data_IF_091756690049
#
_entry.id   IF_091756690049
#
_cell.length_a   1.000
_cell.length_b   1.000
_cell.length_c   1.000
_cell.angle_alpha   90.00
_cell.angle_beta   90.00
_cell.angle_gamma   90.00
#
_symmetry.space_group_name_H-M   'P 1'
#
loop_
_entity.id
_entity.type
_entity.pdbx_description
1 polymer ?
#
# COMPACT_ATOMS: atom_id res chain seq x y z
N UNK A 1 8.09 -27.73 17.65
CA UNK A 1 8.28 -27.66 16.62
C UNK A 1 7.24 -27.49 15.51
N UNK A 2 6.49 -27.79 15.93
CA UNK A 2 4.61 -27.83 15.17
C UNK A 2 4.57 -27.16 14.93
N UNK A 3 3.83 -25.96 15.57
CA UNK A 3 3.18 -24.82 15.59
C UNK A 3 3.76 -23.83 14.48
N UNK A 4 4.95 -24.16 15.01
CA UNK A 4 6.11 -22.60 13.93
C UNK A 4 5.43 -23.27 12.35
N UNK A 5 5.44 -24.37 12.02
CA UNK A 5 5.86 -25.04 10.69
C UNK A 5 4.63 -24.57 10.10
N UNK A 6 3.40 -25.12 10.86
CA UNK A 6 1.87 -24.89 10.22
C UNK A 6 1.31 -23.83 9.86
N UNK A 7 1.81 -22.74 10.68
CA UNK A 7 1.26 -21.06 10.96
C UNK A 7 2.52 -20.84 9.61
N UNK A 8 3.51 -21.38 8.96
CA UNK A 8 4.38 -20.68 8.26
C UNK A 8 4.12 -21.22 6.68
N UNK A 9 3.56 -22.53 6.78
CA UNK A 9 2.59 -22.96 5.87
C UNK A 9 1.02 -22.22 5.44
N UNK A 10 0.90 -22.20 6.13
CA UNK A 10 -0.29 -21.90 6.02
C UNK A 10 -0.43 -20.40 5.04
N UNK A 11 0.61 -19.19 6.25
CA UNK A 11 0.64 -17.79 5.44
C UNK A 11 1.35 -18.28 4.01
N UNK A 12 2.05 -19.30 3.77
CA UNK A 12 2.69 -19.21 2.12
C UNK A 12 1.36 -19.35 1.35
N UNK A 13 0.03 -20.36 1.81
CA UNK A 13 -0.08 -21.19 0.95
C UNK A 13 -1.36 -20.31 0.95
N UNK A 14 -2.12 -18.78 1.44
CA UNK A 14 -2.60 -18.05 1.84
C UNK A 14 -2.25 -17.25 0.50
N UNK A 15 -1.04 -16.75 0.67
CA UNK A 15 -0.10 -15.71 -0.33
C UNK A 15 -0.14 -16.65 -1.93
N UNK A 16 -0.08 -18.08 -2.02
CA UNK A 16 0.14 -18.60 -3.34
C UNK A 16 -1.69 -18.56 -4.12
N UNK A 17 -2.78 -19.03 -2.87
CA UNK A 17 -4.16 -19.21 -3.32
C UNK A 17 -4.37 -17.50 -3.91
N UNK A 18 -3.88 -16.20 -3.07
CA UNK A 18 -4.18 -15.50 -3.60
C UNK A 18 -3.51 -14.70 -4.76
N UNK A 19 -2.47 -15.19 -5.18
CA UNK A 19 -0.95 -15.12 -6.21
C UNK A 19 -2.19 -15.78 -7.90
N UNK A 20 -2.53 -17.15 -7.13
CA UNK A 20 -3.48 -17.63 -8.52
C UNK A 20 -4.56 -16.62 -8.84
N UNK A 21 -5.51 -16.50 -8.02
CA UNK A 21 -6.55 -15.24 -8.23
C UNK A 21 -6.24 -14.44 -8.91
N UNK A 22 -5.02 -13.11 -9.03
CA UNK A 22 -4.99 -12.37 -9.61
C UNK A 22 -4.45 -12.88 -11.07
N UNK A 23 -3.47 -13.86 -10.99
CA UNK A 23 -2.98 -14.50 -12.26
C UNK A 23 -4.03 -14.68 -13.13
N UNK A 24 -5.33 -15.07 -12.68
CA UNK A 24 -6.13 -15.40 -13.65
C UNK A 24 -7.27 -14.27 -13.75
N UNK A 25 -7.51 -13.53 -13.12
CA UNK A 25 -8.52 -12.16 -13.12
C UNK A 25 -7.24 -10.94 -14.01
N UNK A 26 -6.30 -10.72 -13.80
CA UNK A 26 -4.96 -9.56 -13.76
C UNK A 26 -5.36 -9.13 -15.51
N UNK A 27 -5.26 -10.21 -16.48
CA UNK A 27 -5.61 -9.49 -17.90
C UNK A 27 -6.79 -9.04 -17.92
N UNK A 28 -8.08 -9.85 -17.71
CA UNK A 28 -9.33 -9.85 -18.24
C UNK A 28 -9.83 -8.36 -17.20
N UNK A 29 -9.03 -7.50 -15.95
CA UNK A 29 -9.60 -6.53 -15.60
C UNK A 29 -8.71 -5.67 -16.23
N UNK A 30 -7.55 -5.56 -16.19
CA UNK A 30 -7.08 -4.34 -17.24
C UNK A 30 -8.03 -4.44 -18.37
N UNK A 31 -8.03 -5.16 -19.02
CA UNK A 31 -8.55 -5.14 -20.78
C UNK A 31 -10.09 -4.39 -20.24
N UNK A 32 -10.48 -5.28 -18.90
CA UNK A 32 -12.18 -4.27 -18.83
C UNK A 32 -11.90 -2.57 -18.59
N UNK A 33 -11.53 -2.33 -17.37
CA UNK A 33 -10.87 -1.09 -17.28
C UNK A 33 -10.54 0.03 -18.27
N UNK A 34 -9.76 -0.51 -19.39
CA UNK A 34 -9.69 0.45 -20.67
C UNK A 34 -10.77 0.35 -21.30
N UNK A 35 -11.35 -0.92 -21.62
CA UNK A 35 -12.87 -1.12 -22.77
C UNK A 35 -13.74 -0.07 -21.59
N UNK A 36 -13.95 0.07 -20.34
CA UNK A 36 -15.17 1.02 -19.57
C UNK A 36 -15.15 2.63 -19.89
N UNK A 37 -13.34 2.81 -19.74
CA UNK A 37 -13.14 4.52 -20.09
C UNK A 37 -13.01 4.38 -21.79
N UNK A 38 -12.82 3.39 -22.65
CA UNK A 38 -13.21 4.16 -23.93
C UNK A 38 -14.82 4.45 -24.24
N UNK A 39 -15.59 3.23 -23.53
CA UNK A 39 -16.53 3.41 -23.48
C UNK A 39 -17.30 4.57 -23.36
N UNK A 40 -17.34 5.27 -22.00
CA UNK A 40 -17.16 6.41 -21.72
C UNK A 40 -16.68 7.51 -22.56
N UNK A 41 -15.52 7.72 -23.04
CA UNK A 41 -15.17 8.68 -24.00
C UNK A 41 -14.13 7.78 -25.30
N UNK A 42 -15.48 8.21 -25.83
CA UNK A 42 -15.86 7.52 -27.69
C UNK A 42 -14.64 8.53 -28.32
N UNK A 43 -14.33 9.50 -28.17
CA UNK A 43 -13.51 10.79 -29.02
C UNK A 43 -12.13 10.66 -28.47
N UNK A 44 -11.52 9.93 -27.55
CA UNK A 44 -10.46 9.99 -27.22
C UNK A 44 -9.08 9.53 -28.59
N UNK A 45 -8.35 10.05 -28.68
CA UNK A 45 -7.55 10.08 -29.50
C UNK A 45 -6.49 8.42 -29.10
N UNK A 46 -5.93 7.94 -30.00
CA UNK A 46 -5.25 6.83 -29.97
C UNK A 46 -3.86 7.30 -28.97
N UNK A 47 -2.90 8.12 -28.87
CA UNK A 47 -2.29 9.07 -28.45
C UNK A 47 -3.18 8.59 -26.49
N UNK A 48 -4.54 9.52 -26.21
CA UNK A 48 -4.92 9.08 -24.82
C UNK A 48 -4.96 7.88 -24.47
N UNK A 49 -5.69 7.16 -25.28
CA UNK A 49 -6.22 5.76 -25.01
C UNK A 49 -4.54 4.89 -24.36
N UNK A 50 -3.30 5.24 -25.45
CA UNK A 50 -2.23 4.50 -24.71
C UNK A 50 -2.00 4.90 -23.27
N UNK A 51 -1.62 6.77 -23.41
CA UNK A 51 -1.55 6.87 -21.91
C UNK A 51 -2.27 6.56 -20.83
N UNK A 52 -3.73 5.88 -21.16
CA UNK A 52 -4.82 5.23 -20.37
C UNK A 52 -4.05 4.15 -20.17
N UNK A 53 -4.15 3.21 -21.56
CA UNK A 53 -3.25 2.30 -20.74
C UNK A 53 -2.05 1.87 -20.37
N UNK A 54 -1.21 2.72 -20.11
CA UNK A 54 -0.04 2.46 -19.17
C UNK A 54 -0.26 3.13 -18.00
N UNK A 55 -0.97 3.93 -17.68
CA UNK A 55 -1.70 4.19 -16.15
C UNK A 55 -2.53 3.28 -15.55
N UNK A 56 -3.07 2.69 -16.26
CA UNK A 56 -3.70 1.41 -15.95
C UNK A 56 -3.27 0.07 -15.45
N UNK A 57 -2.03 -0.11 -16.34
CA UNK A 57 -1.43 -0.86 -15.99
C UNK A 57 -0.67 -1.23 -14.59
N UNK A 58 -0.01 0.30 -14.81
CA UNK A 58 0.63 0.83 -13.72
C UNK A 58 -0.16 0.79 -12.29
N UNK A 59 -1.29 1.01 -12.64
CA UNK A 59 -2.26 1.33 -11.37
C UNK A 59 -2.38 -0.03 -10.91
N UNK A 60 -2.46 -1.26 -11.71
CA UNK A 60 -2.97 -2.50 -11.26
C UNK A 60 -1.78 -3.17 -11.15
N UNK A 61 -0.41 -3.19 -11.34
CA UNK A 61 0.64 -3.65 -10.61
C UNK A 61 1.17 -2.87 -9.24
N UNK A 62 0.70 -1.83 -8.97
CA UNK A 62 0.52 -1.23 -7.76
C UNK A 62 0.13 -1.70 -6.56
N UNK A 63 -1.55 -1.60 -7.07
CA UNK A 63 -2.29 -2.35 -6.27
C UNK A 63 -2.29 -4.15 -5.52
N UNK A 64 -1.83 -4.53 -6.62
CA UNK A 64 -1.26 -6.20 -6.56
C UNK A 64 -0.21 -6.14 -5.55
N UNK A 65 0.72 -5.47 -5.61
CA UNK A 65 1.83 -5.25 -5.05
C UNK A 65 1.20 -4.43 -3.46
N UNK A 66 0.30 -4.03 -3.08
CA UNK A 66 -0.18 -3.61 -1.91
C UNK A 66 -0.96 -3.85 -1.40
N UNK A 67 -1.35 -4.79 -2.06
CA UNK A 67 -2.29 -6.16 -1.46
C UNK A 67 -1.44 -7.44 -1.02
N UNK A 68 -0.62 -7.46 -1.75
CA UNK A 68 0.45 -8.92 -1.76
C UNK A 68 1.27 -8.10 -0.11
N UNK A 69 1.72 -7.03 -0.23
CA UNK A 69 2.32 -6.54 0.96
C UNK A 69 1.13 -6.57 2.58
N UNK A 70 0.44 -6.21 2.01
CA UNK A 70 -0.75 -6.40 3.54
C UNK A 70 -1.00 -8.19 3.52
N UNK A 71 -1.57 -8.91 2.95
CA UNK A 71 -1.48 -10.64 2.78
C UNK A 71 -0.49 -11.04 3.54
N UNK A 72 0.67 -10.96 3.25
CA UNK A 72 1.78 -11.16 3.94
C UNK A 72 1.95 -10.95 5.37
N UNK A 73 1.64 -9.25 5.75
CA UNK A 73 1.59 -8.38 7.01
C UNK A 73 0.26 -9.49 7.95
N UNK A 74 -0.17 -9.94 7.29
CA UNK A 74 -1.63 -10.07 7.44
C UNK A 74 -1.83 -11.53 8.13
N UNK A 75 -1.02 -12.23 7.05
CA UNK A 75 -0.62 -14.16 7.41
C UNK A 75 0.46 -14.26 8.76
N UNK A 76 1.35 -12.51 8.92
CA UNK A 76 2.56 -12.99 9.74
C UNK A 76 2.06 -12.41 11.04
N UNK A 77 1.03 -10.92 11.27
CA UNK A 77 1.35 -10.25 12.07
C UNK A 77 -0.48 -10.43 13.00
N UNK A 78 -0.37 -12.04 12.87
CA UNK A 78 -1.53 -12.25 13.94
C UNK A 78 -0.51 -12.75 15.59
N UNK A 79 -1.47 -12.03 16.33
CA UNK A 79 -0.57 -11.96 17.78
C UNK A 79 0.35 -12.52 18.49
N UNK A 80 0.40 -13.76 18.00
CA UNK A 80 1.38 -15.22 18.26
C UNK A 80 2.95 -14.68 17.81
N UNK A 81 2.90 -14.14 16.77
CA UNK A 81 4.26 -13.52 15.84
C UNK A 81 4.69 -11.89 16.04
N UNK A 82 4.45 -11.11 17.37
CA UNK A 82 5.16 -9.83 17.76
C UNK A 82 6.73 -10.63 17.79
N UNK A 83 6.99 -11.71 18.78
CA UNK A 83 8.43 -11.99 19.02
C UNK A 83 8.88 -12.46 17.95
N UNK A 84 8.57 -13.32 17.25
CA UNK A 84 8.43 -13.66 15.79
C UNK A 84 9.41 -12.74 14.47
N UNK A 85 8.41 -11.34 14.67
CA UNK A 85 8.97 -10.47 13.92
C UNK A 85 9.78 -9.64 14.60
N UNK A 86 10.06 -8.84 15.31
CA UNK A 86 11.54 -8.76 16.13
C UNK A 86 12.41 -9.09 15.98
N UNK A 87 12.39 -10.72 15.98
CA UNK A 87 13.17 -11.11 15.64
C UNK A 87 13.89 -11.44 13.92
N UNK A 88 12.86 -11.63 12.83
CA UNK A 88 13.35 -11.66 11.86
C UNK A 88 13.77 -10.25 10.97
N UNK A 89 12.82 -9.89 11.49
CA UNK A 89 13.15 -7.98 10.68
C UNK A 89 14.16 -7.54 11.36
N UNK A 90 15.18 -7.54 12.25
CA UNK A 90 16.43 -7.23 12.82
C UNK A 90 17.51 -7.57 11.92
N UNK A 91 16.98 -8.94 10.36
CA UNK A 91 18.51 -9.68 10.31
C UNK A 91 18.38 -9.42 8.74
N UNK A 92 17.46 -8.62 8.08
CA UNK A 92 16.97 -8.82 6.76
C UNK A 92 16.82 -7.65 6.02
N UNK A 93 17.78 -6.63 5.39
CA UNK A 93 17.87 -5.26 5.27
C UNK A 93 17.37 -5.30 3.78
N UNK A 94 16.43 -5.60 3.21
CA UNK A 94 15.45 -5.40 1.56
C UNK A 94 14.61 -4.65 1.66
N UNK A 95 13.63 -3.73 0.47
CA UNK A 95 12.84 -3.18 0.29
C UNK A 95 11.67 -3.09 0.71
N UNK A 96 11.29 -5.13 0.23
CA UNK A 96 10.13 -5.26 0.59
C UNK A 96 9.99 -5.78 1.76
N UNK A 97 11.16 -6.25 2.71
CA UNK A 97 10.77 -6.41 4.28
C UNK A 97 10.62 -5.07 4.90
N UNK A 98 10.99 -3.87 4.55
CA UNK A 98 10.97 -2.81 5.44
C UNK A 98 9.01 -2.26 4.74
N UNK A 99 8.23 -2.83 3.63
CA UNK A 99 7.41 -2.46 3.46
C UNK A 99 6.61 -3.06 4.44
N UNK A 100 6.52 -4.06 4.21
CA UNK A 100 5.93 -5.30 5.28
C UNK A 100 6.18 -4.91 6.61
N UNK A 101 7.50 -4.58 7.38
CA UNK A 101 7.66 -4.24 8.54
C UNK A 101 6.37 -2.80 8.50
N UNK A 102 6.71 -1.35 8.05
CA UNK A 102 5.60 -0.45 7.84
C UNK A 102 4.32 -1.22 7.99
N UNK A 103 3.48 -1.90 7.05
CA UNK A 103 2.12 -2.46 7.25
C UNK A 103 1.82 -3.40 8.33
N UNK A 104 2.80 -3.76 9.25
CA UNK A 104 2.82 -4.29 10.59
C UNK A 104 2.78 -3.42 11.25
N UNK A 105 3.60 -2.36 11.60
CA UNK A 105 3.21 -1.35 12.71
C UNK A 105 2.37 -0.32 12.81
N UNK A 106 2.22 -0.20 11.41
CA UNK A 106 0.83 0.78 10.81
C UNK A 106 -0.71 -0.09 11.50
N UNK A 107 -0.82 -1.38 10.97
CA UNK A 107 -2.53 -1.86 10.42
C UNK A 107 -2.30 -2.36 11.89
N UNK A 108 -1.42 -3.34 12.62
CA UNK A 108 -1.52 -4.04 13.46
C UNK A 108 -1.21 -3.53 15.20
N UNK A 109 -0.08 -2.80 15.26
CA UNK A 109 0.24 -2.08 16.42
C UNK A 109 -0.26 -0.79 16.50
N UNK A 110 -1.31 -0.30 14.84
CA UNK A 110 -1.38 1.26 15.37
C UNK A 110 -0.71 2.41 15.51
N UNK A 111 0.49 1.99 15.53
CA UNK A 111 2.08 3.00 15.95
C UNK A 111 2.41 3.53 14.78
N UNK A 112 3.08 4.77 14.64
CA UNK A 112 3.64 5.68 13.75
C UNK A 112 5.12 5.48 14.41
N UNK A 113 5.90 5.12 13.66
CA UNK A 113 7.59 4.96 14.14
C UNK A 113 8.25 6.10 13.41
N UNK A 114 8.00 7.20 13.97
CA UNK A 114 8.85 8.71 12.98
C UNK A 114 10.52 7.96 12.62
N UNK A 115 11.19 7.36 13.70
CA UNK A 115 12.74 6.98 13.00
C UNK A 115 12.43 6.22 11.56
N UNK A 116 11.51 4.97 11.64
CA UNK A 116 11.19 4.05 10.33
C UNK A 116 10.89 5.14 9.09
N UNK A 117 9.91 5.49 9.36
CA UNK A 117 9.57 6.31 8.17
C UNK A 117 10.49 7.72 7.83
N UNK A 118 11.23 8.22 8.35
CA UNK A 118 12.51 8.82 7.58
C UNK A 118 13.63 8.33 7.43
N UNK A 119 13.68 6.96 7.75
CA UNK A 119 14.66 5.84 7.38
C UNK A 119 14.57 4.98 6.11
N UNK A 120 13.20 5.02 5.66
CA UNK A 120 12.82 4.66 4.91
C UNK A 120 12.38 5.42 3.51
N UNK A 121 11.87 6.76 3.90
CA UNK A 121 11.59 7.82 2.83
C UNK A 121 13.23 8.06 1.81
N UNK A 122 14.07 7.80 2.80
CA UNK A 122 15.63 8.36 2.47
C UNK A 122 16.15 7.02 1.27
N UNK A 123 16.14 5.80 2.08
CA UNK A 123 16.59 4.51 1.55
C UNK A 123 15.57 4.31 -0.51
N UNK A 124 14.19 4.94 -0.22
CA UNK A 124 13.23 4.62 -1.16
C UNK A 124 13.30 6.01 -2.40
N UNK A 125 14.22 6.76 -2.08
CA UNK A 125 14.02 8.03 -2.79
C UNK A 125 14.18 7.71 -3.91
N UNK A 126 14.88 7.16 -4.57
CA UNK A 126 15.32 6.51 -5.95
C UNK A 126 15.05 5.35 -6.82
N UNK A 127 13.60 4.75 -5.28
CA UNK A 127 12.81 3.81 -5.67
C UNK A 127 10.96 3.99 -5.73
N UNK A 128 10.63 4.63 -6.77
CA UNK A 128 9.34 5.26 -7.05
C UNK A 128 8.10 4.16 -6.72
N UNK A 129 8.47 2.74 -7.38
CA UNK A 129 7.42 1.92 -6.81
C UNK A 129 7.33 1.58 -5.06
N UNK A 130 8.41 1.44 -4.11
CA UNK A 130 8.33 1.50 -3.09
C UNK A 130 8.14 2.84 -2.17
N UNK A 131 8.66 4.38 -2.32
CA UNK A 131 8.05 5.08 -2.13
C UNK A 131 6.89 5.46 -2.33
N UNK A 132 5.98 5.07 -3.16
CA UNK A 132 4.65 4.95 -3.73
C UNK A 132 4.04 4.33 -2.82
N UNK A 133 4.08 2.76 -2.42
CA UNK A 133 3.50 2.07 -1.72
C UNK A 133 3.86 2.31 -0.10
N UNK A 134 4.65 2.93 0.36
CA UNK A 134 5.54 3.35 1.69
C UNK A 134 4.07 4.91 1.94
N UNK A 135 4.21 5.55 0.91
CA UNK A 135 2.63 6.91 0.78
C UNK A 135 1.50 6.34 1.03
N UNK A 136 0.89 5.13 0.41
CA UNK A 136 -0.13 4.50 0.28
C UNK A 136 -0.49 3.94 1.93
N UNK A 137 0.61 3.07 2.40
CA UNK A 137 -0.26 2.38 3.26
C UNK A 137 0.01 3.58 4.72
N UNK A 138 0.74 4.74 4.87
CA UNK A 138 0.73 5.70 5.59
C UNK A 138 -0.50 6.36 5.24
N UNK A 139 -0.62 7.00 4.25
CA UNK A 139 -1.92 7.66 4.08
C UNK A 139 -3.13 6.80 4.44
N UNK A 140 -3.61 4.97 4.22
CA UNK A 140 -4.43 4.56 4.47
C UNK A 140 -4.30 4.49 6.08
N UNK A 141 -3.13 4.11 6.63
CA UNK A 141 -3.27 4.67 8.60
C UNK A 141 -3.84 5.96 9.30
N UNK A 142 -3.64 6.84 8.04
CA UNK A 142 -4.25 8.36 8.92
C UNK A 142 -5.26 8.63 8.30
N UNK A 143 -5.71 7.58 7.62
CA UNK A 143 -7.61 7.80 7.23
C UNK A 143 -8.08 7.09 8.39
N UNK A 144 -8.02 5.65 8.81
CA UNK A 144 -8.26 4.73 9.12
C UNK A 144 -7.96 4.65 11.35
N UNK A 145 -7.02 5.33 11.34
CA UNK A 145 -7.21 5.35 12.88
C UNK A 145 -6.70 7.05 12.80
N UNK A 146 -7.18 7.65 14.46
CA UNK A 146 -7.23 8.65 15.13
C UNK A 146 -5.22 8.65 15.28
N UNK A 147 -4.79 10.33 14.85
CA UNK A 147 -3.69 10.52 14.84
C UNK A 147 -3.58 11.92 14.83
N UNK A 148 -2.77 12.51 15.98
CA UNK A 148 -3.11 13.85 16.37
C UNK A 148 -2.29 14.31 14.83
N UNK A 149 -3.10 15.79 14.75
CA UNK A 149 -2.63 16.92 13.92
C UNK A 149 -0.87 17.12 13.67
N UNK A 150 -0.51 17.42 14.87
CA UNK A 150 0.60 17.66 14.80
C UNK A 150 1.52 16.68 13.84
N UNK A 151 1.32 15.02 14.03
CA UNK A 151 1.98 13.97 13.84
C UNK A 151 1.43 13.81 12.17
N UNK A 152 0.46 14.05 11.96
CA UNK A 152 0.01 14.02 10.36
C UNK A 152 0.42 15.51 9.50
N UNK A 153 0.83 16.27 10.02
CA UNK A 153 1.85 17.52 9.27
C UNK A 153 3.00 17.03 9.19
N UNK A 154 3.95 16.33 10.61
CA UNK A 154 5.10 16.25 10.44
C UNK A 154 5.16 14.87 9.14
N UNK A 155 4.52 13.85 9.16
CA UNK A 155 4.51 12.80 8.24
C UNK A 155 4.13 13.72 6.80
N UNK A 156 3.64 13.98 6.69
CA UNK A 156 3.24 14.65 5.18
C UNK A 156 4.18 15.95 4.72
N UNK A 157 5.40 16.47 5.98
CA UNK A 157 6.18 17.09 4.93
C UNK A 157 7.34 16.43 4.69
N UNK A 158 7.21 15.20 5.39
CA UNK A 158 8.63 14.17 5.27
C UNK A 158 8.12 13.46 3.64
N UNK A 159 6.81 13.49 4.30
CA UNK A 159 6.40 12.31 2.45
C UNK A 159 6.47 13.07 1.84
N UNK A 160 6.80 14.54 1.30
CA UNK A 160 5.85 15.65 0.44
C UNK A 160 4.81 15.62 -0.16
N UNK A 161 3.55 14.90 1.03
CA UNK A 161 2.11 14.93 0.46
C UNK A 161 2.08 16.12 0.75
N UNK A 162 1.02 16.50 -0.23
CA UNK A 162 -0.11 17.78 -0.42
C UNK A 162 -0.85 17.73 0.92
N UNK A 163 -1.01 18.10 2.08
CA UNK A 163 -2.06 18.13 2.50
C UNK A 163 -3.13 18.86 2.14
N UNK A 164 -4.14 18.37 1.26
CA UNK A 164 -5.00 19.38 1.34
C UNK A 164 -6.10 19.45 2.69
N UNK A 165 -5.74 20.79 2.97
CA UNK A 165 -6.29 20.90 4.37
C UNK A 165 -7.80 20.53 4.76
N UNK A 166 -8.40 20.55 3.27
CA UNK A 166 -9.67 20.33 3.03
C UNK A 166 -10.72 18.68 3.18
N UNK A 167 -9.40 18.08 3.12
CA UNK A 167 -10.36 16.30 3.66
C UNK A 167 -9.54 16.21 4.37
N UNK A 168 -8.59 16.75 5.42
CA UNK A 168 -8.54 16.43 6.57
C UNK A 168 -9.64 16.53 7.76
N UNK A 169 -10.07 17.86 7.35
CA UNK A 169 -10.93 18.61 8.44
C UNK A 169 -12.59 17.89 8.04
N UNK A 170 -12.72 17.92 6.72
CA UNK A 170 -13.99 17.23 6.03
C UNK A 170 -14.19 15.81 6.83
N UNK A 171 -13.33 14.85 7.49
CA UNK A 171 -13.21 13.28 7.91
C UNK A 171 -13.41 13.52 9.30
N UNK A 172 -13.19 14.61 10.00
CA UNK A 172 -13.68 14.80 11.19
C UNK A 172 -15.39 14.62 11.57
N UNK A 173 -15.88 14.69 10.40
CA UNK A 173 -17.21 15.18 10.33
C UNK A 173 -17.85 14.31 9.67
N UNK A 174 -17.85 13.67 8.86
CA UNK A 174 -19.23 12.44 7.70
C UNK A 174 -18.04 11.57 7.26
N UNK A 175 -18.35 10.33 7.41
CA UNK A 175 -17.52 9.27 7.07
C UNK A 175 -18.32 9.29 5.21
N UNK A 176 -16.81 8.49 4.52
CA UNK A 176 -16.78 7.62 3.36
C UNK A 176 -16.93 8.22 2.18
N UNK A 177 -15.82 8.91 2.14
CA UNK A 177 -15.23 8.88 0.40
C UNK A 177 -13.30 8.34 0.35
N UNK A 178 -13.20 7.31 -0.86
CA UNK A 178 -12.33 6.90 -0.85
C UNK A 178 -11.18 7.61 -1.64
N UNK A 179 -10.29 7.91 -1.21
CA UNK A 179 -8.72 9.09 -1.87
C UNK A 179 -8.89 8.81 -3.26
N UNK A 180 -8.83 9.74 -3.86
CA UNK A 180 -8.67 9.83 -5.64
C UNK A 180 -7.30 10.19 -5.36
N UNK A 181 -6.55 8.87 -5.76
CA UNK A 181 -4.91 8.62 -5.96
C UNK A 181 -4.73 9.16 -7.67
N UNK A 182 -5.41 10.14 -8.30
CA UNK A 182 -4.99 11.18 -9.23
C UNK A 182 -3.99 12.34 -8.47
N UNK A 183 -4.38 12.56 -7.24
CA UNK A 183 -3.14 13.63 -6.49
C UNK A 183 -1.83 13.25 -6.26
N UNK A 184 -1.34 12.44 -6.22
CA UNK A 184 -0.05 11.97 -5.77
C UNK A 184 0.73 11.95 -7.22
N UNK A 185 1.67 13.18 -7.23
CA UNK A 185 2.40 13.12 -8.08
C UNK A 185 3.52 12.17 -8.27
N UNK A 186 3.71 11.20 -9.66
CA UNK A 186 4.81 10.67 -9.82
C UNK A 186 6.24 11.06 -9.27
#
# INVERSE_FOLDING_TARGET
MSGLSVSSIDASLRFLSYFLEISESSKDNIVRLIHDNMSKNPDMSSQAIKEFAEKAYLYLTYNILSVTIQKISNSIGAKEADEIYEKIVIDKDTPAYLLVRLSIELQFKKNINMPLIKDMNKRFKDNVVCSRLMREFIVHHLYMFPVEYNMKQKIADILDIKMDKQRILENSSRGGQLLDFNQFKA
#
